data_IF_430487151677
#
_entry.id   IF_430487151677
#
_cell.length_a   1.000
_cell.length_b   1.000
_cell.length_c   1.000
_cell.angle_alpha   90.00
_cell.angle_beta   90.00
_cell.angle_gamma   90.00
#
_symmetry.space_group_name_H-M   'P 1'
#
loop_
_entity.id
_entity.type
_entity.pdbx_description
1 polymer ?
#
# COMPACT_ATOMS: atom_id res chain seq x y z
N UNK A 1 65.90 -34.92 42.10
CA UNK A 1 65.35 -33.80 43.36
C UNK A 1 64.00 -32.66 43.27
N UNK A 2 62.81 -32.80 42.98
CA UNK A 2 62.18 -31.57 43.43
C UNK A 2 61.95 -30.47 42.15
N UNK A 3 60.63 -30.40 41.79
CA UNK A 3 59.34 -30.04 41.56
C UNK A 3 58.70 -29.15 40.76
N UNK A 4 57.76 -30.08 39.99
CA UNK A 4 56.94 -28.88 38.58
C UNK A 4 55.72 -28.48 39.35
N UNK A 5 55.46 -26.96 39.21
CA UNK A 5 54.30 -26.49 39.85
C UNK A 5 52.88 -25.65 38.38
N UNK A 6 52.49 -27.10 38.46
CA UNK A 6 51.13 -26.82 37.42
C UNK A 6 50.41 -25.97 38.42
N UNK A 7 49.85 -24.53 37.50
CA UNK A 7 48.97 -23.88 37.96
C UNK A 7 47.94 -23.91 36.82
N UNK A 8 46.81 -24.74 37.70
CA UNK A 8 45.64 -24.78 36.86
C UNK A 8 44.75 -23.60 37.04
N UNK A 9 44.43 -22.92 36.30
CA UNK A 9 43.83 -21.10 36.03
C UNK A 9 42.23 -21.76 35.82
N UNK A 10 41.29 -21.57 36.64
CA UNK A 10 40.14 -22.36 36.40
C UNK A 10 38.78 -20.63 36.20
N UNK A 11 38.73 -21.14 35.21
CA UNK A 11 38.62 -19.66 34.29
C UNK A 11 36.47 -20.53 35.03
N UNK A 12 36.26 -19.48 35.97
CA UNK A 12 34.99 -19.07 35.91
C UNK A 12 33.91 -18.03 34.93
N UNK A 13 33.32 -19.16 34.49
CA UNK A 13 32.32 -18.32 33.37
C UNK A 13 31.18 -17.71 34.32
N UNK A 14 31.30 -16.57 34.75
CA UNK A 14 30.12 -15.87 35.37
C UNK A 14 28.93 -15.93 34.27
N UNK A 15 27.52 -16.52 34.24
CA UNK A 15 26.65 -16.34 33.48
C UNK A 15 26.04 -14.42 33.75
N UNK A 16 26.67 -13.85 32.22
CA UNK A 16 26.15 -12.42 32.15
C UNK A 16 24.83 -12.62 32.48
N UNK A 17 24.25 -12.74 33.51
CA UNK A 17 22.72 -12.30 33.73
C UNK A 17 22.09 -11.10 33.00
N UNK A 18 22.05 -10.78 31.33
CA UNK A 18 21.03 -9.73 31.12
C UNK A 18 20.21 -9.72 31.43
N UNK A 19 19.68 -8.94 32.44
CA UNK A 19 18.89 -7.95 32.86
C UNK A 19 18.12 -7.42 32.11
N UNK A 20 17.29 -7.95 31.06
CA UNK A 20 16.12 -7.31 30.24
C UNK A 20 14.96 -6.85 31.01
N UNK A 21 14.57 -5.69 31.18
CA UNK A 21 13.46 -4.98 31.93
C UNK A 21 12.31 -5.89 30.90
N UNK A 22 11.22 -6.57 31.80
CA UNK A 22 10.16 -6.80 31.49
C UNK A 22 9.23 -6.04 31.74
N UNK A 23 8.48 -5.73 30.44
CA UNK A 23 7.44 -4.82 30.05
C UNK A 23 6.18 -5.21 29.29
N UNK A 24 4.89 -4.74 29.68
CA UNK A 24 3.78 -5.12 29.30
C UNK A 24 3.52 -3.62 28.53
N UNK A 25 2.19 -3.42 27.02
CA UNK A 25 1.73 -2.61 26.79
C UNK A 25 0.37 -2.88 26.75
N UNK A 26 -0.23 -1.32 27.50
CA UNK A 26 -1.66 -1.48 27.35
C UNK A 26 -2.03 0.48 26.94
N UNK A 27 -2.76 -0.29 25.89
CA UNK A 27 -3.82 0.86 24.75
C UNK A 27 -5.15 1.19 25.53
N UNK A 28 -5.96 2.43 26.15
CA UNK A 28 -6.66 2.89 26.87
C UNK A 28 -7.05 3.73 26.12
N UNK A 29 -8.55 4.06 26.19
CA UNK A 29 -9.49 5.37 25.37
C UNK A 29 -9.54 5.26 24.35
N UNK A 30 -9.01 4.37 22.79
CA UNK A 30 -9.80 4.16 21.93
C UNK A 30 -10.71 2.79 21.48
N UNK A 31 -11.41 2.90 20.93
CA UNK A 31 -12.46 1.82 20.31
C UNK A 31 -12.10 1.40 19.06
N UNK A 32 -11.86 2.16 18.27
CA UNK A 32 -11.93 2.20 17.08
C UNK A 32 -10.86 0.79 16.39
N UNK A 33 -10.99 -0.57 16.34
CA UNK A 33 -10.27 -1.38 16.57
C UNK A 33 -9.66 -1.61 15.61
N UNK A 34 -9.43 -0.81 13.98
CA UNK A 34 -8.55 -0.16 12.89
C UNK A 34 -7.68 0.69 12.70
N UNK A 35 -7.83 1.69 13.88
CA UNK A 35 -6.85 2.42 13.80
C UNK A 35 -5.86 2.12 15.36
N UNK A 36 -6.51 1.59 16.43
CA UNK A 36 -5.63 0.69 17.02
C UNK A 36 -4.34 -0.30 16.45
N UNK A 37 -5.20 -1.02 16.03
CA UNK A 37 -3.77 -1.82 15.14
C UNK A 37 -3.31 -1.38 14.24
N UNK A 38 -3.90 -0.25 13.68
CA UNK A 38 -2.18 0.56 12.65
C UNK A 38 -1.39 1.17 13.92
N UNK A 39 -1.96 1.96 15.00
CA UNK A 39 -1.21 2.31 15.97
C UNK A 39 -0.04 1.08 16.39
N UNK A 40 -0.61 -0.30 17.16
CA UNK A 40 0.41 -1.40 17.26
C UNK A 40 1.68 -1.67 16.45
N UNK A 41 0.88 -1.43 14.71
CA UNK A 41 1.70 -1.85 13.83
C UNK A 41 3.06 -1.13 13.56
N UNK A 42 2.97 0.47 14.40
CA UNK A 42 3.82 1.49 14.18
C UNK A 42 4.48 1.84 15.44
N UNK A 43 4.28 1.08 16.24
CA UNK A 43 4.56 1.27 18.05
C UNK A 43 5.60 0.59 17.73
N UNK A 44 7.09 0.87 18.26
CA UNK A 44 8.18 0.26 18.86
C UNK A 44 8.31 -0.47 20.20
N UNK A 45 7.24 0.22 20.66
CA UNK A 45 6.88 -0.59 22.61
C UNK A 45 6.33 -1.78 22.29
N UNK A 46 5.70 -1.55 20.92
CA UNK A 46 4.95 -3.41 20.64
C UNK A 46 6.15 -4.05 19.87
N UNK A 47 6.80 -3.77 18.84
CA UNK A 47 7.58 -3.94 17.37
C UNK A 47 8.77 -5.08 18.43
N UNK A 48 9.14 -4.28 19.30
CA UNK A 48 10.72 -4.56 20.00
C UNK A 48 10.25 -4.85 21.82
N UNK A 49 9.31 -5.76 21.76
CA UNK A 49 9.05 -6.24 23.24
C UNK A 49 9.92 -6.91 23.22
N UNK A 50 10.00 -8.13 22.59
CA UNK A 50 11.30 -9.25 22.60
C UNK A 50 12.65 -8.24 23.02
N UNK A 51 13.08 -7.29 22.41
CA UNK A 51 14.17 -6.28 22.41
C UNK A 51 14.48 -5.10 23.46
N UNK A 52 13.85 -6.00 24.67
CA UNK A 52 13.38 -4.91 25.72
C UNK A 52 14.72 -3.97 26.54
N UNK A 53 14.70 -2.64 26.45
CA UNK A 53 15.96 -1.96 27.07
C UNK A 53 16.23 -2.33 28.41
N UNK A 54 17.55 -1.59 28.69
CA UNK A 54 17.77 -2.49 29.91
C UNK A 54 17.78 -1.35 30.65
N UNK A 55 16.71 -0.01 30.61
CA UNK A 55 16.99 0.93 31.74
C UNK A 55 15.70 1.43 31.99
N UNK A 56 14.71 1.94 32.50
CA UNK A 56 13.27 2.45 32.83
C UNK A 56 13.47 4.12 31.89
N UNK A 57 14.73 4.58 31.96
CA UNK A 57 14.74 5.83 31.41
C UNK A 57 15.10 5.52 29.58
N UNK A 58 15.28 4.47 29.47
CA UNK A 58 15.63 4.28 27.71
C UNK A 58 14.23 3.73 27.21
N UNK A 59 13.35 2.91 28.58
CA UNK A 59 11.70 2.58 28.03
C UNK A 59 10.75 3.73 27.83
N UNK A 60 11.38 4.85 28.78
CA UNK A 60 10.37 5.88 28.82
C UNK A 60 10.73 6.69 26.83
N UNK A 61 12.15 6.91 26.69
CA UNK A 61 12.39 7.39 25.75
C UNK A 61 11.47 7.12 24.31
N UNK A 62 12.01 5.08 24.23
CA UNK A 62 10.91 4.65 23.50
C UNK A 62 9.64 4.99 23.47
N UNK A 63 9.40 4.80 24.57
CA UNK A 63 7.61 5.11 24.81
C UNK A 63 7.13 6.52 24.14
N UNK A 64 8.13 7.51 24.39
CA UNK A 64 7.57 8.84 23.91
C UNK A 64 7.97 8.95 22.55
N UNK A 65 9.47 8.16 21.91
CA UNK A 65 9.54 8.67 20.27
C UNK A 65 8.47 7.66 19.67
N UNK A 66 7.57 6.85 19.99
CA UNK A 66 6.14 6.59 19.39
C UNK A 66 5.31 7.22 19.71
N UNK A 67 5.15 8.35 20.64
CA UNK A 67 3.71 9.33 20.45
C UNK A 67 3.46 9.90 18.78
N UNK A 68 4.81 10.57 18.52
CA UNK A 68 4.37 11.42 17.60
C UNK A 68 3.68 10.53 16.18
N UNK A 69 4.62 9.53 15.93
CA UNK A 69 3.91 8.37 15.19
C UNK A 69 2.63 7.61 15.30
N UNK A 70 1.87 7.43 16.57
CA UNK A 70 0.78 7.36 16.70
C UNK A 70 -0.17 8.57 16.35
N UNK A 71 0.64 10.00 16.64
CA UNK A 71 -0.54 10.73 16.44
C UNK A 71 -0.94 10.96 15.05
N UNK A 72 -0.23 10.90 14.42
CA UNK A 72 0.36 10.90 12.87
C UNK A 72 -0.72 9.66 12.20
N UNK A 73 -0.85 8.27 12.88
CA UNK A 73 -1.57 7.53 12.75
C UNK A 73 -3.65 7.67 13.13
N UNK A 74 -3.25 8.71 14.35
CA UNK A 74 -4.84 9.07 14.77
C UNK A 74 -4.92 10.30 13.62
N UNK A 75 -4.19 10.82 12.74
CA UNK A 75 -4.74 11.91 11.87
C UNK A 75 -5.19 10.92 10.72
N UNK A 76 -4.31 10.33 10.39
CA UNK A 76 -4.84 9.58 9.21
C UNK A 76 -5.88 8.68 9.01
N UNK A 77 -6.34 8.40 10.14
CA UNK A 77 -7.94 8.08 10.72
C UNK A 77 -9.13 9.21 11.03
N UNK A 78 -8.49 10.31 10.88
CA UNK A 78 -9.21 11.58 11.05
C UNK A 78 -9.59 12.24 12.35
N UNK A 79 -7.83 11.56 13.21
CA UNK A 79 -8.43 12.15 14.66
C UNK A 79 -7.54 13.28 14.69
N UNK A 80 -7.68 14.32 14.34
CA UNK A 80 -6.84 15.63 14.20
C UNK A 80 -6.30 16.56 16.04
N UNK A 81 -7.76 16.17 16.35
CA UNK A 81 -7.80 16.51 17.86
C UNK A 81 -6.71 15.58 19.47
N UNK A 82 -6.26 14.82 18.68
CA UNK A 82 -6.05 13.35 19.69
C UNK A 82 -4.95 13.56 20.40
N UNK A 83 -4.89 13.51 21.74
CA UNK A 83 -4.31 13.38 22.56
C UNK A 83 -3.38 11.94 23.17
N UNK A 84 -2.29 12.21 23.51
CA UNK A 84 -1.79 10.75 23.86
C UNK A 84 -0.85 11.31 25.11
N UNK A 85 -1.31 10.67 26.12
CA UNK A 85 -0.83 10.64 27.22
C UNK A 85 0.29 9.50 27.82
N UNK A 86 1.36 9.07 28.97
CA UNK A 86 2.35 7.83 28.53
C UNK A 86 2.43 8.01 29.94
N UNK A 87 2.05 6.51 31.09
CA UNK A 87 1.93 6.24 31.98
C UNK A 87 3.22 4.93 32.44
N UNK A 88 3.89 5.02 33.06
CA UNK A 88 5.28 3.80 33.68
C UNK A 88 4.81 3.56 34.88
N UNK A 89 4.45 2.61 35.01
CA UNK A 89 3.67 1.73 36.35
C UNK A 89 4.67 0.20 36.44
N UNK A 90 5.45 0.15 37.51
CA UNK A 90 6.55 -0.74 37.96
C UNK A 90 4.92 -1.50 39.37
N UNK A 91 5.08 -2.74 38.62
CA UNK A 91 3.99 -3.81 39.38
C UNK A 91 4.76 -5.25 39.45
N UNK A 92 5.09 -5.77 40.61
CA UNK A 92 5.65 -6.97 40.56
C UNK A 92 6.85 -7.51 39.51
N UNK A 93 7.97 -6.58 39.78
CA UNK A 93 9.02 -6.72 38.90
C UNK A 93 8.59 -6.62 37.04
N UNK A 94 7.51 -6.19 36.47
CA UNK A 94 6.87 -5.93 35.40
C UNK A 94 6.92 -4.47 35.19
N UNK A 95 6.84 -4.02 34.04
CA UNK A 95 7.13 -2.79 33.88
C UNK A 95 5.52 -2.49 33.31
N UNK A 96 4.60 -1.83 33.85
CA UNK A 96 3.31 -1.58 33.18
C UNK A 96 3.22 -0.30 32.26
N UNK A 97 3.38 -0.38 30.77
CA UNK A 97 3.41 1.07 30.24
C UNK A 97 1.94 1.01 29.06
N UNK A 98 1.23 1.78 30.00
CA UNK A 98 -0.19 2.48 30.04
C UNK A 98 -0.37 3.56 28.83
N UNK A 99 -0.71 3.62 28.00
CA UNK A 99 -1.21 4.42 26.57
C UNK A 99 -2.41 4.72 26.45
N UNK A 100 -2.81 6.22 26.63
CA UNK A 100 -3.97 6.69 27.12
C UNK A 100 -4.13 7.55 25.77
N UNK A 101 -5.35 6.99 25.00
CA UNK A 101 -5.35 7.40 24.09
C UNK A 101 -6.76 8.74 23.80
N UNK A 102 -6.72 9.87 23.95
CA UNK A 102 -7.75 10.47 23.88
C UNK A 102 -8.34 11.11 22.49
N UNK A 103 -8.78 10.12 21.50
CA UNK A 103 -9.07 10.05 20.26
C UNK A 103 -9.54 11.45 20.11
N UNK A 104 -10.55 12.32 20.87
CA UNK A 104 -11.40 13.38 20.05
C UNK A 104 -12.76 12.92 19.07
N UNK A 105 -12.80 13.95 18.76
CA UNK A 105 -13.95 13.92 17.57
C UNK A 105 -12.97 13.58 16.05
N UNK A 106 -14.42 12.75 15.11
CA UNK A 106 -13.65 11.73 14.28
C UNK A 106 -13.90 13.52 12.97
N UNK A 107 -12.88 13.76 12.20
CA UNK A 107 -13.16 14.81 11.42
C UNK A 107 -13.70 13.90 9.97
N UNK A 108 -14.67 15.16 9.14
CA UNK A 108 -15.32 14.26 8.42
C UNK A 108 -14.74 14.92 7.12
N UNK A 109 -15.12 14.30 5.85
CA UNK A 109 -15.49 14.94 4.35
C UNK A 109 -16.28 15.76 4.22
N UNK A 110 -15.91 17.13 3.99
CA UNK A 110 -17.29 18.00 3.64
C UNK A 110 -17.06 17.97 2.13
N UNK A 111 -16.11 18.61 1.56
CA UNK A 111 -16.29 18.82 0.19
C UNK A 111 -14.92 17.79 -0.60
N UNK A 112 -15.35 17.47 -1.64
CA UNK A 112 -13.71 17.13 -2.64
C UNK A 112 -13.79 18.01 -4.09
N UNK A 113 -12.75 18.61 -4.41
CA UNK A 113 -13.13 19.05 -5.74
C UNK A 113 -11.58 18.76 -6.23
N UNK A 114 -12.36 18.59 -8.14
CA UNK A 114 -11.18 18.40 -8.67
C UNK A 114 -11.12 19.23 -9.83
N UNK A 115 -9.54 19.61 -10.05
CA UNK A 115 -9.04 20.90 -10.98
C UNK A 115 -8.44 20.15 -12.01
N UNK A 116 -8.61 20.90 -13.43
CA UNK A 116 -8.00 20.92 -14.01
C UNK A 116 -6.52 21.65 -14.61
N UNK A 117 -6.95 22.97 -13.84
CA UNK A 117 -5.96 24.40 -13.58
C UNK A 117 -6.06 24.59 -12.42
N UNK A 118 -4.97 24.43 -11.62
CA UNK A 118 -4.98 24.66 -9.97
C UNK A 118 -4.87 27.01 -9.78
N UNK A 119 -4.03 27.52 -10.89
CA UNK A 119 -3.85 28.85 -10.81
C UNK A 119 -5.52 29.02 -11.47
N UNK A 120 -5.93 28.68 -12.00
CA UNK A 120 -7.21 29.32 -12.89
C UNK A 120 -8.45 28.83 -11.64
N UNK A 121 -8.19 27.97 -10.91
CA UNK A 121 -9.16 26.61 -10.11
C UNK A 121 -10.16 26.10 -11.45
N UNK A 122 -10.23 25.29 -12.39
CA UNK A 122 -10.91 25.28 -13.35
C UNK A 122 -11.12 24.03 -12.84
N UNK A 123 -12.93 23.64 -12.68
CA UNK A 123 -12.97 22.21 -13.01
C UNK A 123 -12.68 21.32 -13.58
N UNK A 124 -12.74 20.25 -13.47
CA UNK A 124 -12.37 19.38 -14.29
C UNK A 124 -14.04 18.73 -15.21
N UNK A 125 -14.05 19.35 -16.46
CA UNK A 125 -14.83 18.66 -17.42
C UNK A 125 -14.51 18.14 -18.83
N UNK A 126 -13.53 16.94 -18.64
CA UNK A 126 -12.99 16.05 -19.92
C UNK A 126 -14.04 15.13 -19.63
N UNK A 127 -14.22 14.48 -18.22
CA UNK A 127 -15.00 13.18 -18.41
C UNK A 127 -15.66 12.85 -17.39
N UNK A 128 -17.34 11.72 -17.11
CA UNK A 128 -18.16 12.04 -16.43
C UNK A 128 -17.28 11.45 -14.67
N UNK A 129 -16.92 11.95 -13.94
CA UNK A 129 -16.52 11.54 -12.60
C UNK A 129 -17.11 12.40 -11.40
N UNK A 130 -17.54 11.12 -10.76
CA UNK A 130 -18.41 11.65 -9.71
C UNK A 130 -17.81 11.11 -8.65
N UNK A 131 -18.03 11.46 -7.44
CA UNK A 131 -17.70 11.11 -5.43
C UNK A 131 -17.96 9.40 -5.85
N UNK A 132 -19.05 9.37 -6.19
CA UNK A 132 -19.72 7.28 -6.31
C UNK A 132 -18.89 6.84 -6.90
N UNK A 133 -17.96 7.59 -8.17
CA UNK A 133 -17.21 6.46 -8.83
C UNK A 133 -15.50 6.10 -8.30
N UNK A 134 -15.42 7.42 -7.74
CA UNK A 134 -14.41 7.48 -6.76
C UNK A 134 -14.30 6.96 -5.36
N UNK A 135 -15.77 5.95 -4.66
CA UNK A 135 -15.68 5.49 -3.43
C UNK A 135 -15.75 6.26 -2.59
N UNK A 136 -16.30 7.39 -2.42
CA UNK A 136 -16.58 8.31 -1.34
C UNK A 136 -17.48 9.56 -1.31
N UNK A 137 -17.86 9.96 -0.10
CA UNK A 137 -19.28 9.93 0.55
C UNK A 137 -18.54 11.68 1.22
N UNK A 138 -19.42 12.64 0.93
CA UNK A 138 -19.88 14.20 1.54
C UNK A 138 -20.33 13.09 2.92
N UNK A 139 -19.85 13.77 4.08
CA UNK A 139 -19.91 13.76 5.49
C UNK A 139 -19.62 12.56 6.10
N UNK A 140 -18.74 11.03 5.40
CA UNK A 140 -18.75 10.02 6.23
C UNK A 140 -16.97 10.60 6.91
N UNK A 141 -16.55 9.47 7.39
CA UNK A 141 -15.59 9.53 8.37
C UNK A 141 -14.15 9.82 7.35
N UNK A 142 -13.13 11.09 7.63
CA UNK A 142 -12.33 11.13 7.37
C UNK A 142 -11.39 10.32 6.87
N UNK A 143 -10.55 9.52 6.00
CA UNK A 143 -9.73 8.51 5.83
C UNK A 143 -9.05 8.72 4.91
N UNK A 144 -7.55 9.02 5.27
CA UNK A 144 -6.49 9.57 4.51
C UNK A 144 -6.18 8.02 3.37
N UNK A 145 -6.49 7.41 3.85
CA UNK A 145 -6.35 6.14 2.57
C UNK A 145 -7.24 6.02 1.48
N UNK A 146 -8.93 6.21 1.74
CA UNK A 146 -9.66 6.51 0.94
C UNK A 146 -9.58 7.75 -0.14
N UNK A 147 -8.92 8.69 0.20
CA UNK A 147 -8.40 9.70 -0.46
C UNK A 147 -7.28 9.52 -1.62
N UNK A 148 -6.63 8.90 -0.90
CA UNK A 148 -5.66 7.89 -1.92
C UNK A 148 -5.54 6.86 -2.86
N UNK A 149 -6.94 6.02 -2.28
CA UNK A 149 -7.16 5.09 -2.96
C UNK A 149 -8.53 5.76 -4.33
N UNK A 150 -8.82 6.97 -3.95
CA UNK A 150 -9.63 7.53 -5.08
C UNK A 150 -8.85 8.26 -5.83
N UNK A 151 -7.84 9.28 -5.53
CA UNK A 151 -7.08 9.17 -6.33
C UNK A 151 -6.50 8.19 -7.50
N UNK A 152 -6.01 7.11 -7.18
CA UNK A 152 -5.57 6.04 -7.97
C UNK A 152 -6.89 5.86 -8.85
N UNK A 153 -8.25 5.96 -8.34
CA UNK A 153 -9.74 5.93 -9.29
C UNK A 153 -9.47 6.74 -10.50
N UNK A 154 -8.84 7.99 -9.89
CA UNK A 154 -9.36 9.03 -10.68
C UNK A 154 -8.62 9.08 -12.08
N UNK A 155 -7.34 8.52 -11.74
CA UNK A 155 -6.16 8.17 -12.92
C UNK A 155 -6.75 7.06 -14.08
N UNK A 156 -7.27 6.18 -13.10
CA UNK A 156 -7.60 4.95 -14.06
C UNK A 156 -9.18 5.51 -14.70
N UNK A 157 -9.73 6.22 -14.26
CA UNK A 157 -10.86 6.98 -14.92
C UNK A 157 -10.58 7.37 -15.65
N UNK A 158 -9.57 8.28 -15.80
CA UNK A 158 -9.05 9.64 -16.85
C UNK A 158 -8.67 8.74 -17.87
N UNK A 159 -7.66 7.56 -17.96
CA UNK A 159 -7.06 6.64 -18.44
C UNK A 159 -8.07 6.09 -19.34
N UNK A 160 -9.66 5.56 -18.67
CA UNK A 160 -10.48 5.28 -19.26
C UNK A 160 -11.48 5.77 -20.22
N UNK A 161 -11.33 7.01 -20.53
CA UNK A 161 -11.87 8.03 -20.99
C UNK A 161 -10.90 8.47 -22.00
N UNK A 162 -10.17 8.23 -22.36
CA UNK A 162 -8.87 8.81 -23.17
C UNK A 162 -7.81 9.60 -23.14
N UNK A 163 -7.91 9.95 -21.31
CA UNK A 163 -6.56 10.80 -20.93
C UNK A 163 -5.37 9.47 -19.81
N UNK A 164 -4.58 8.92 -20.82
CA UNK A 164 -3.96 7.83 -20.42
C UNK A 164 -2.24 8.65 -19.37
N UNK A 165 -2.31 9.62 -19.99
CA UNK A 165 -1.11 10.48 -19.52
C UNK A 165 -1.29 11.37 -18.55
N UNK A 166 -2.82 11.32 -17.93
CA UNK A 166 -3.02 12.09 -16.68
C UNK A 166 -2.10 11.80 -15.62
N UNK A 167 -1.50 12.87 -14.97
CA UNK A 167 -1.30 12.77 -13.57
C UNK A 167 -2.26 13.55 -12.77
N UNK A 168 -1.10 13.35 -11.25
CA UNK A 168 -1.42 14.66 -10.06
C UNK A 168 -0.52 15.03 -9.97
N UNK A 169 -0.29 17.15 -10.42
CA UNK A 169 0.33 17.47 -9.72
C UNK A 169 0.35 17.95 -8.05
N UNK A 170 -0.51 18.25 -7.46
CA UNK A 170 -0.83 18.10 -6.33
C UNK A 170 -2.18 17.42 -5.95
N UNK A 171 -2.07 17.02 -4.42
CA UNK A 171 -2.84 16.99 -3.30
C UNK A 171 -3.27 17.52 -2.04
N UNK A 172 -4.27 18.53 -1.64
CA UNK A 172 -4.41 18.89 -0.80
C UNK A 172 -5.51 18.47 0.06
N UNK A 173 -5.34 18.04 1.54
CA UNK A 173 -6.23 17.80 2.10
C UNK A 173 -6.46 19.04 3.53
N UNK A 174 -7.39 20.33 3.06
CA UNK A 174 -7.69 21.56 4.12
C UNK A 174 -8.50 20.91 5.21
N UNK A 175 -7.68 21.14 6.57
CA UNK A 175 -8.51 20.77 8.06
C UNK A 175 -9.09 21.98 8.40
N UNK A 176 -10.31 21.84 8.56
CA UNK A 176 -10.73 23.19 9.29
C UNK A 176 -11.35 22.13 10.95
N UNK A 177 -10.23 23.03 11.86
CA UNK A 177 -10.14 22.57 13.31
C UNK A 177 -11.65 22.97 14.33
N UNK A 178 -11.96 24.22 13.19
CA UNK A 178 -13.65 24.69 14.52
C UNK A 178 -14.59 23.40 13.62
N UNK A 179 -14.66 23.39 12.71
CA UNK A 179 -16.10 22.74 12.01
C UNK A 179 -16.13 21.01 12.31
N UNK A 180 -14.25 20.69 12.44
CA UNK A 180 -14.10 19.37 12.38
C UNK A 180 -14.39 18.76 11.52
N UNK A 181 -13.84 19.15 9.96
CA UNK A 181 -14.73 18.56 8.51
C UNK A 181 -12.89 19.08 8.16
N UNK A 182 -13.27 18.45 6.15
CA UNK A 182 -11.99 18.86 5.64
C UNK A 182 -11.95 18.65 4.60
N UNK A 183 -12.00 19.41 3.65
CA UNK A 183 -11.48 19.56 1.95
C UNK A 183 -10.43 18.96 1.26
N UNK A 184 -11.06 17.92 0.47
CA UNK A 184 -9.67 17.25 -0.24
C UNK A 184 -9.91 18.22 -1.65
N UNK A 185 -8.77 18.32 -2.19
CA UNK A 185 -8.48 19.02 -3.20
C UNK A 185 -7.19 18.39 -4.60
N UNK A 186 -7.61 17.65 -5.67
CA UNK A 186 -6.70 17.20 -6.56
C UNK A 186 -6.15 18.66 -7.49
N UNK A 187 -5.34 18.70 -8.02
CA UNK A 187 -4.54 19.26 -8.91
C UNK A 187 -4.51 18.18 -9.85
N UNK A 188 -4.88 18.25 -11.24
CA UNK A 188 -4.82 17.52 -12.32
C UNK A 188 -4.02 18.24 -13.48
N UNK A 189 -2.63 17.48 -14.22
CA UNK A 189 -2.90 17.64 -15.34
C UNK A 189 -3.38 16.32 -16.13
N UNK A 190 -4.49 16.73 -16.69
CA UNK A 190 -4.93 15.82 -17.64
C UNK A 190 -4.28 15.22 -18.85
N UNK A 191 -3.21 15.71 -19.24
CA UNK A 191 -2.18 15.87 -20.90
C UNK A 191 -3.76 16.15 -21.42
N UNK A 192 -2.87 15.32 -23.13
CA UNK A 192 -3.65 15.53 -24.28
C UNK A 192 -4.65 14.25 -24.15
N UNK A 193 -5.55 14.56 -24.66
CA UNK A 193 -6.90 13.01 -25.31
C UNK A 193 -5.86 12.36 -26.36
N UNK A 194 -5.68 11.19 -26.11
CA UNK A 194 -5.32 10.15 -26.68
C UNK A 194 -5.94 9.04 -27.56
N UNK A 195 -5.88 8.40 -28.44
CA UNK A 195 -6.00 6.88 -29.06
C UNK A 195 -5.37 6.09 -29.34
N UNK A 196 -5.66 4.71 -29.26
CA UNK A 196 -4.68 3.44 -29.25
C UNK A 196 -4.15 4.01 -30.62
N UNK A 197 -2.44 3.48 -30.59
CA UNK A 197 -1.85 3.66 -32.05
C UNK A 197 -1.05 2.69 -32.57
N UNK A 198 -0.34 2.44 -32.81
CA UNK A 198 0.49 1.00 -33.53
C UNK A 198 0.71 0.25 -32.67
N UNK A 199 0.19 -1.15 -32.88
CA UNK A 199 0.50 -2.20 -31.99
C UNK A 199 1.97 -2.70 -32.22
N UNK A 200 2.94 -2.50 -31.55
CA UNK A 200 4.01 -3.90 -31.75
C UNK A 200 3.97 -5.25 -30.49
N UNK A 201 4.41 -6.02 -31.25
CA UNK A 201 4.70 -6.89 -30.29
C UNK A 201 5.64 -7.96 -30.35
N UNK A 202 6.27 -8.31 -29.35
CA UNK A 202 7.38 -9.17 -28.79
C UNK A 202 7.66 -9.91 -27.89
N UNK A 203 8.17 -11.13 -27.87
CA UNK A 203 8.87 -11.96 -27.24
C UNK A 203 7.84 -13.64 -27.74
N UNK A 204 6.90 -12.95 -29.15
CA UNK A 204 6.08 -14.29 -29.65
C UNK A 204 8.10 -15.22 -30.51
N UNK A 205 7.90 -16.31 -30.13
CA UNK A 205 8.23 -17.40 -30.82
C UNK A 205 8.06 -18.48 -32.07
N UNK A 206 7.05 -19.17 -30.90
CA UNK A 206 6.04 -20.44 -31.57
C UNK A 206 4.64 -19.82 -31.74
N UNK A 207 3.95 -18.93 -30.47
CA UNK A 207 2.40 -18.10 -31.42
C UNK A 207 2.76 -17.46 -32.20
N UNK A 208 1.55 -18.36 -33.03
CA UNK A 208 1.34 -17.12 -34.51
C UNK A 208 0.46 -15.88 -33.82
N UNK A 209 0.93 -14.79 -34.31
CA UNK A 209 0.75 -13.08 -34.15
C UNK A 209 -0.96 -12.85 -34.54
N UNK A 210 -1.76 -13.46 -35.42
CA UNK A 210 -2.92 -13.44 -35.54
C UNK A 210 -3.90 -14.35 -34.77
N UNK A 211 -3.41 -15.07 -33.44
CA UNK A 211 -3.68 -15.65 -32.19
C UNK A 211 -4.14 -14.11 -31.27
N UNK A 212 -2.29 -13.52 -31.18
CA UNK A 212 -2.77 -12.56 -30.23
C UNK A 212 -3.62 -11.28 -30.14
N UNK A 213 -3.53 -11.09 -32.19
CA UNK A 213 -4.12 -9.76 -32.37
C UNK A 213 -5.86 -9.90 -32.40
N UNK A 214 -6.52 -11.81 -32.21
CA UNK A 214 -7.54 -11.74 -31.80
C UNK A 214 -8.41 -11.25 -30.78
N UNK A 215 -6.97 -11.75 -29.70
CA UNK A 215 -7.52 -11.39 -28.05
C UNK A 215 -7.32 -9.69 -27.81
N UNK A 216 -6.42 -8.59 -28.82
CA UNK A 216 -6.67 -7.58 -28.83
C UNK A 216 -8.28 -6.83 -28.26
N UNK A 217 -8.61 -5.96 -27.38
CA UNK A 217 -9.91 -5.29 -27.15
C UNK A 217 -10.13 -4.29 -27.82
N UNK A 218 -9.03 -3.78 -28.87
CA UNK A 218 -9.09 -1.77 -29.20
C UNK A 218 -8.78 -2.27 -30.72
N UNK A 219 -9.13 -1.44 -31.30
CA UNK A 219 -8.47 -0.79 -32.82
C UNK A 219 -7.54 0.44 -32.73
N UNK A 220 -7.14 0.37 -33.72
CA UNK A 220 -6.08 1.67 -34.33
C UNK A 220 -6.96 2.89 -34.55
N UNK A 221 -6.24 3.82 -33.56
CA UNK A 221 -7.76 5.02 -33.68
C UNK A 221 -8.32 4.95 -32.82
N UNK A 222 -8.91 4.17 -32.14
CA UNK A 222 -10.24 3.80 -30.95
C UNK A 222 -9.61 4.81 -29.77
N UNK A 223 -10.61 5.70 -29.48
CA UNK A 223 -10.31 6.14 -28.32
C UNK A 223 -9.36 5.25 -26.98
N UNK A 224 -8.35 5.84 -26.35
CA UNK A 224 -7.68 5.15 -25.47
C UNK A 224 -8.32 4.62 -24.47
N UNK A 225 -8.17 3.70 -23.75
CA UNK A 225 -8.81 3.00 -22.70
C UNK A 225 -8.45 1.85 -22.48
N UNK A 226 -7.90 2.55 -20.68
CA UNK A 226 -7.30 1.30 -19.76
C UNK A 226 -7.95 -0.03 -19.55
N UNK A 227 -9.07 -0.16 -19.81
CA UNK A 227 -10.07 -1.33 -19.12
C UNK A 227 -10.01 -2.15 -20.43
N UNK A 228 -9.89 -2.08 -21.38
CA UNK A 228 -9.65 -2.71 -23.10
C UNK A 228 -8.36 -3.22 -22.85
N UNK A 229 -7.03 -2.04 -22.11
CA UNK A 229 -5.67 -3.03 -22.56
C UNK A 229 -5.39 -4.24 -20.93
N UNK A 230 -6.06 -3.93 -19.66
CA UNK A 230 -6.72 -4.99 -18.74
C UNK A 230 -7.23 -6.36 -18.90
N UNK A 231 -8.27 -5.72 -19.85
CA UNK A 231 -8.70 -7.45 -20.70
C UNK A 231 -8.49 -7.79 -21.78
N UNK A 232 -7.18 -7.32 -22.11
CA UNK A 232 -6.28 -7.99 -23.62
C UNK A 232 -5.48 -8.61 -22.01
N UNK A 233 -4.54 -8.11 -21.92
CA UNK A 233 -3.90 -8.73 -20.67
C UNK A 233 -4.17 -9.91 -20.05
N UNK A 234 -5.27 -9.82 -19.40
CA UNK A 234 -6.19 -10.72 -18.34
C UNK A 234 -6.62 -12.09 -19.61
N UNK A 235 -6.83 -11.75 -20.70
CA UNK A 235 -7.38 -12.66 -21.51
C UNK A 235 -6.26 -13.25 -22.50
N UNK A 236 -5.12 -13.11 -22.54
CA UNK A 236 -3.84 -13.58 -22.70
C UNK A 236 -3.02 -14.17 -21.50
N UNK A 237 -3.23 -14.16 -20.65
CA UNK A 237 -3.00 -14.73 -19.27
C UNK A 237 -3.97 -16.25 -19.25
N UNK A 238 -5.31 -15.90 -19.20
CA UNK A 238 -6.31 -16.68 -19.20
C UNK A 238 -6.02 -17.94 -20.35
N UNK A 239 -5.29 -17.93 -21.29
CA UNK A 239 -4.86 -18.78 -22.13
C UNK A 239 -4.16 -19.91 -21.35
N UNK A 240 -3.01 -19.49 -20.60
CA UNK A 240 -2.47 -20.47 -20.31
C UNK A 240 -0.89 -20.83 -21.42
N UNK A 241 -1.07 -19.77 -22.12
CA UNK A 241 0.26 -20.15 -23.18
C UNK A 241 1.13 -19.24 -23.13
N UNK A 242 0.83 -17.93 -22.31
CA UNK A 242 1.95 -16.95 -21.89
C UNK A 242 1.87 -17.13 -20.38
N UNK A 243 3.75 -17.41 -19.83
CA UNK A 243 3.95 -16.60 -18.05
C UNK A 243 3.47 -15.47 -18.05
N UNK A 244 3.99 -14.84 -19.10
CA UNK A 244 4.35 -13.36 -18.55
C UNK A 244 3.60 -12.55 -20.04
N UNK A 245 2.36 -11.60 -19.78
CA UNK A 245 2.17 -10.50 -20.32
C UNK A 245 2.02 -8.83 -20.21
N UNK A 246 2.87 -8.11 -20.81
CA UNK A 246 3.01 -6.68 -20.31
C UNK A 246 2.77 -5.89 -21.36
N UNK A 247 1.53 -4.57 -21.15
CA UNK A 247 0.92 -3.93 -22.36
C UNK A 247 1.60 -2.74 -21.81
N UNK A 248 2.32 -1.79 -22.45
CA UNK A 248 2.38 -0.59 -22.00
C UNK A 248 2.39 0.33 -23.48
N UNK A 249 1.81 1.21 -22.94
CA UNK A 249 1.94 2.50 -24.22
C UNK A 249 3.57 3.09 -24.34
N UNK A 250 3.99 3.78 -25.56
CA UNK A 250 4.98 4.87 -25.71
C UNK A 250 4.89 5.86 -25.15
N UNK A 251 5.77 6.59 -24.40
CA UNK A 251 5.66 8.14 -24.10
C UNK A 251 5.29 8.84 -25.48
N UNK A 252 5.68 8.93 -26.62
CA UNK A 252 5.44 9.40 -27.91
C UNK A 252 3.69 9.32 -28.24
N UNK A 253 3.19 10.88 -28.24
CA UNK A 253 2.17 10.54 -29.18
C UNK A 253 2.38 11.90 -30.70
N UNK A 254 1.95 10.76 -31.41
CA UNK A 254 1.97 11.22 -33.11
C UNK A 254 1.00 12.82 -33.39
N UNK A 255 0.93 12.79 -34.36
CA UNK A 255 0.08 14.37 -34.82
C UNK A 255 -1.56 14.06 -34.98
N UNK A 256 -1.82 12.53 -34.66
CA UNK A 256 -2.94 12.24 -35.34
C UNK A 256 -3.41 12.21 -33.25
N UNK A 257 -2.93 12.31 -32.39
CA UNK A 257 -3.18 11.85 -31.00
C UNK A 257 -3.50 10.50 -30.43
N UNK A 258 -2.04 9.98 -31.40
CA UNK A 258 -1.95 8.32 -31.58
C UNK A 258 -0.70 7.85 -30.62
N UNK A 259 -1.35 6.93 -29.59
CA UNK A 259 -0.12 6.70 -28.33
C UNK A 259 0.18 5.17 -28.74
N UNK A 260 1.31 4.98 -29.26
CA UNK A 260 1.93 3.59 -29.54
C UNK A 260 1.80 2.56 -28.38
N UNK A 261 1.01 1.64 -28.73
CA UNK A 261 1.39 0.09 -27.69
C UNK A 261 2.54 -0.88 -28.15
N UNK A 262 3.28 -1.07 -26.63
CA UNK A 262 3.91 -2.48 -26.70
C UNK A 262 3.18 -3.48 -25.83
N UNK A 263 2.98 -4.21 -26.60
CA UNK A 263 3.00 -5.66 -25.83
C UNK A 263 3.70 -6.63 -25.79
N UNK A 264 4.83 -7.21 -24.66
CA UNK A 264 5.58 -8.13 -24.14
C UNK A 264 5.14 -9.00 -24.38
N UNK A 265 5.37 -10.70 -24.45
CA UNK A 265 5.17 -11.83 -24.08
C UNK A 265 6.22 -12.60 -23.87
N UNK A 266 5.88 -13.51 -22.86
CA UNK A 266 6.90 -14.93 -22.20
C UNK A 266 6.02 -16.07 -22.65
N UNK A 267 6.52 -16.50 -24.01
CA UNK A 267 5.74 -17.82 -23.98
C UNK A 267 5.19 -19.43 -22.95
N UNK A 268 4.65 -19.64 -22.57
CA UNK A 268 4.58 -21.09 -21.66
C UNK A 268 5.49 -22.05 -22.80
N UNK A 269 6.18 -22.59 -21.66
CA UNK A 269 6.68 -24.16 -21.71
C UNK A 269 5.09 -25.02 -22.88
N UNK A 270 5.19 -25.57 -23.76
CA UNK A 270 4.13 -26.43 -24.44
C UNK A 270 4.30 -27.34 -24.03
N UNK A 271 5.40 -28.07 -23.28
CA UNK A 271 5.41 -29.52 -22.09
C UNK A 271 5.48 -28.88 -20.74
N UNK A 272 5.02 -29.44 -19.78
CA UNK A 272 5.28 -29.72 -18.56
C UNK A 272 5.11 -30.94 -18.12
N UNK A 273 5.92 -31.54 -17.20
CA UNK A 273 5.71 -32.96 -16.88
C UNK A 273 5.90 -32.84 -15.10
N UNK A 274 4.61 -32.63 -14.60
CA UNK A 274 4.36 -32.34 -12.88
C UNK A 274 4.64 -34.21 -12.29
N UNK A 275 5.05 -33.69 -11.45
CA UNK A 275 5.59 -35.60 -10.97
C UNK A 275 5.16 -34.72 -9.29
N UNK A 276 4.35 -35.50 -8.58
CA UNK A 276 4.05 -35.21 -7.38
C UNK A 276 3.89 -36.86 -6.51
N UNK A 277 4.08 -36.61 -5.03
CA UNK A 277 3.95 -37.75 -4.70
C UNK A 277 3.55 -37.46 -3.29
N UNK A 278 2.65 -37.59 -2.60
CA UNK A 278 1.26 -37.17 -1.21
C UNK A 278 1.57 -38.48 -0.31
N UNK A 279 1.34 -38.21 0.68
CA UNK A 279 1.07 -38.58 2.05
C UNK A 279 -0.16 -38.03 2.92
N UNK A 280 -1.01 -39.14 3.01
CA UNK A 280 -2.23 -38.39 3.97
C UNK A 280 -2.79 -39.94 4.71
N UNK A 281 -2.36 -39.39 5.99
CA UNK A 281 -3.00 -40.48 7.06
C UNK A 281 -4.08 -41.18 7.01
N UNK A 282 -5.50 -40.86 6.14
CA UNK A 282 -6.40 -41.26 6.26
C UNK A 282 -6.33 -41.77 4.64
N UNK A 283 -5.69 -41.56 3.51
CA UNK A 283 -5.91 -42.04 2.35
C UNK A 283 -4.51 -42.70 1.65
N UNK A 284 -3.16 -42.55 2.31
CA UNK A 284 -2.12 -43.09 1.95
C UNK A 284 -1.12 -42.54 1.08
N UNK A 285 -0.48 -43.31 0.34
CA UNK A 285 0.77 -42.82 -0.38
C UNK A 285 -0.22 -42.50 -1.72
N UNK A 286 -0.55 -41.35 -2.33
CA UNK A 286 -0.72 -40.54 -3.47
C UNK A 286 0.78 -40.50 -4.73
N UNK A 287 0.75 -40.45 -5.71
CA UNK A 287 1.07 -40.06 -6.86
C UNK A 287 0.48 -39.55 -8.01
N UNK A 288 1.39 -38.00 -8.56
CA UNK A 288 -0.25 -37.78 -9.47
C UNK A 288 1.08 -37.17 -10.25
N UNK A 289 0.85 -37.28 -12.17
CA UNK A 289 1.75 -36.78 -12.67
C UNK A 289 0.37 -36.17 -13.81
#
# INVERSE_FOLDING_TARGET
MTFLKKIILLLFFVPIYVFSLNYDVKFVGLKDVETLNAIKRVSNLVILQKRAPKTINALRFRANSDKEQMLKILEFFGFYDAKINLDLEEKNDIIQVTIFISPGPRYTLKEVNIFSDCSEKKELDVCDISLKSLDLKINSPLITQDILNAQDKLIFLLSGCGYPLATVEKREVKIDLSHKNAIAEWCLDTGPFCKFGALKINGLTNIDRSFVDKKIRWNLGDTYDVTKVMETQQNLLKTNLFTSVAIVHSDDINEMSELGINLKVVEALHKYITAGISYATIDGFGVSF
#
